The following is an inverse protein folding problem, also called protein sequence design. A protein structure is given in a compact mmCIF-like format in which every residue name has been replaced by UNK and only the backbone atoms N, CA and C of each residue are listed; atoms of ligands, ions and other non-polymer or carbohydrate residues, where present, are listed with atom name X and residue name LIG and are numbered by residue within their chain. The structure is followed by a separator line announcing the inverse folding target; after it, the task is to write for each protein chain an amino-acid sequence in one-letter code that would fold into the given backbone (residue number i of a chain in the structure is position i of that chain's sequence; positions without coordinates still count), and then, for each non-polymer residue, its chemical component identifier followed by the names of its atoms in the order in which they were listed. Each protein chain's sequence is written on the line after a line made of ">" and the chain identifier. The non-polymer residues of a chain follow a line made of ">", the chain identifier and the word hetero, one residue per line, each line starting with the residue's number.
data_IF_363071135681
#
_entry.id   IF_363071135681
#
_cell.length_a   1.000
_cell.length_b   1.000
_cell.length_c   1.000
_cell.angle_alpha   90.00
_cell.angle_beta   90.00
_cell.angle_gamma   90.00
#
_symmetry.space_group_name_H-M   'P 1'
#
loop_
_entity.id
_entity.type
_entity.pdbx_description
1 polymer ?
#
# COMPACT_ATOMS: atom_id res chain seq x y z
N UNK A 1 -2.76 15.71 -10.49
CA UNK A 1 -2.90 16.26 -9.46
C UNK A 1 -2.04 15.69 -8.29
N UNK A 2 -1.32 15.98 -7.73
CA UNK A 2 -0.65 15.03 -6.60
C UNK A 2 -1.23 15.51 -5.38
N UNK A 3 -1.90 14.06 -5.11
CA UNK A 3 -1.89 14.48 -3.53
C UNK A 3 -1.10 14.09 -2.31
N UNK A 4 0.49 13.67 -2.35
CA UNK A 4 1.32 13.89 -1.81
C UNK A 4 2.10 14.18 -2.28
N UNK A 5 3.00 15.05 -1.99
CA UNK A 5 4.48 15.74 -2.26
C UNK A 5 5.13 15.59 -0.58
N UNK A 6 6.19 15.02 -0.86
CA UNK A 6 7.10 14.49 0.05
C UNK A 6 8.48 15.44 -0.40
N UNK A 7 9.52 15.87 0.27
CA UNK A 7 10.45 16.87 0.26
C UNK A 7 11.87 16.76 1.42
N UNK A 8 13.12 15.91 0.33
CA UNK A 8 13.91 15.70 1.64
C UNK A 8 13.77 14.91 2.77
N UNK A 9 12.74 14.32 2.78
CA UNK A 9 12.43 13.21 4.06
C UNK A 9 14.27 12.02 4.62
N UNK A 10 13.77 13.21 5.92
CA UNK A 10 15.25 12.01 6.27
C UNK A 10 14.47 11.31 7.91
N UNK A 11 14.92 10.01 7.98
CA UNK A 11 14.89 9.50 9.46
C UNK A 11 15.77 9.01 10.04
N UNK A 12 15.97 8.95 11.25
CA UNK A 12 17.08 7.99 12.06
C UNK A 12 16.43 7.47 13.38
N UNK A 13 16.57 6.45 13.64
CA UNK A 13 16.40 5.83 14.95
C UNK A 13 17.65 5.62 15.53
N UNK A 14 17.81 6.03 16.47
CA UNK A 14 18.85 5.73 17.57
C UNK A 14 20.23 6.14 16.96
N UNK A 15 20.97 5.60 16.58
CA UNK A 15 22.49 5.88 15.79
C UNK A 15 22.47 5.30 14.27
N UNK A 16 20.85 4.91 13.87
CA UNK A 16 21.19 4.50 12.35
C UNK A 16 20.05 5.19 11.82
N UNK A 17 20.78 6.23 10.40
CA UNK A 17 19.54 6.85 9.98
C UNK A 17 19.00 5.93 8.61
N UNK A 18 18.02 5.91 8.60
CA UNK A 18 16.82 4.80 8.06
C UNK A 18 16.24 5.43 6.60
N UNK A 19 16.22 6.72 6.20
CA UNK A 19 15.76 7.54 4.78
C UNK A 19 16.72 8.55 5.55
N UNK A 20 17.33 9.19 3.87
CA UNK A 20 18.35 9.76 3.62
C UNK A 20 17.95 10.52 2.50
N UNK A 21 17.32 11.87 2.59
CA UNK A 21 16.74 12.80 1.49
C UNK A 21 15.97 12.66 0.98
N UNK A 22 15.16 11.75 1.26
CA UNK A 22 13.76 11.34 0.01
C UNK A 22 12.98 11.95 -0.59
N UNK A 23 12.62 12.71 -1.75
CA UNK A 23 11.85 13.41 -2.74
C UNK A 23 10.73 12.05 -3.18
N UNK A 24 9.67 12.50 -3.43
CA UNK A 24 8.50 11.74 -3.20
C UNK A 24 7.40 12.58 -3.80
N UNK A 25 6.54 12.07 -4.85
CA UNK A 25 5.36 12.07 -4.96
C UNK A 25 4.51 10.82 -5.23
N UNK A 26 3.01 11.56 -4.60
CA UNK A 26 2.00 10.70 -5.04
C UNK A 26 0.72 11.04 -6.40
N UNK A 27 0.51 10.86 -7.12
CA UNK A 27 -0.23 11.29 -8.10
C UNK A 27 -1.18 11.00 -7.75
N UNK A 28 -2.80 11.68 -8.56
CA UNK A 28 -4.06 11.03 -8.44
C UNK A 28 -4.20 10.16 -9.39
N UNK A 29 -4.98 8.89 -9.10
CA UNK A 29 -5.65 7.90 -10.29
C UNK A 29 -4.10 6.96 -9.95
N UNK A 30 -3.13 6.92 -9.98
CA UNK A 30 -1.91 5.77 -10.13
C UNK A 30 -1.82 4.90 -9.10
N UNK A 31 -1.74 3.76 -9.32
CA UNK A 31 -1.27 2.99 -8.92
C UNK A 31 0.53 3.04 -8.86
N UNK A 32 1.24 3.24 -7.72
CA UNK A 32 2.31 3.07 -6.89
C UNK A 32 2.43 2.29 -6.16
N UNK A 33 4.00 1.59 -6.88
CA UNK A 33 4.93 0.73 -6.35
C UNK A 33 6.00 1.13 -5.58
N UNK A 34 6.26 1.38 -4.66
CA UNK A 34 7.66 1.46 -3.29
C UNK A 34 8.62 -0.21 -3.24
N UNK A 35 9.67 -0.33 -3.87
CA UNK A 35 10.03 -1.35 -3.71
C UNK A 35 11.46 -1.20 -3.44
N UNK A 36 12.23 -2.65 -3.04
CA UNK A 36 13.46 -2.18 -2.19
C UNK A 36 13.47 -3.52 -0.90
N UNK A 37 14.79 -3.79 -0.66
CA UNK A 37 14.88 -4.85 0.19
C UNK A 37 14.16 -4.73 1.54
N UNK A 38 14.00 -5.84 2.47
CA UNK A 38 13.61 -5.76 3.43
C UNK A 38 14.89 -4.68 4.60
N UNK A 39 13.71 -3.18 5.68
CA UNK A 39 14.54 -2.65 6.41
C UNK A 39 14.97 -1.58 5.41
N UNK A 40 15.08 -1.58 4.38
CA UNK A 40 15.69 0.28 3.75
C UNK A 40 15.19 0.91 3.39
N UNK A 41 14.05 1.23 4.44
CA UNK A 41 12.96 2.35 4.89
C UNK A 41 11.96 2.62 4.32
N UNK A 42 11.08 1.05 3.45
CA UNK A 42 9.64 1.43 2.84
C UNK A 42 8.51 2.11 4.16
N UNK A 43 8.38 1.09 5.10
CA UNK A 43 7.24 1.21 5.95
C UNK A 43 7.62 2.70 6.61
N UNK A 44 9.01 2.55 6.83
CA UNK A 44 9.06 3.81 7.74
C UNK A 44 9.10 5.48 6.52
N UNK A 45 9.31 5.42 5.40
CA UNK A 45 8.60 6.21 4.50
C UNK A 45 6.97 6.45 4.39
N UNK A 46 6.46 5.16 4.23
CA UNK A 46 5.01 4.90 4.20
C UNK A 46 4.15 6.18 5.89
N UNK A 47 5.07 5.47 6.55
CA UNK A 47 4.88 5.93 8.11
C UNK A 47 4.65 7.34 8.57
N UNK A 48 5.58 8.25 7.58
CA UNK A 48 5.96 9.59 7.54
C UNK A 48 5.01 10.23 6.48
N UNK A 49 5.01 9.91 5.43
CA UNK A 49 3.75 10.09 4.81
C UNK A 49 2.34 9.96 5.06
N UNK A 50 2.12 8.99 6.11
CA UNK A 50 1.41 9.26 6.71
C UNK A 50 0.53 9.95 8.00
N UNK A 51 1.85 10.53 7.90
CA UNK A 51 1.86 11.65 8.92
C UNK A 51 2.19 10.58 10.46
N UNK A 52 2.59 9.42 10.99
CA UNK A 52 2.46 8.64 11.94
C UNK A 52 4.07 9.08 12.42
N UNK A 53 4.65 9.15 11.72
CA UNK A 53 6.01 9.29 12.42
C UNK A 53 6.30 10.27 11.68
N UNK A 54 7.09 11.35 12.29
CA UNK A 54 7.27 12.70 12.11
C UNK A 54 8.92 12.80 11.73
N UNK A 55 9.20 13.34 10.18
CA UNK A 55 10.52 13.46 9.63
C UNK A 55 11.85 14.21 10.61
N UNK A 56 13.08 13.31 10.33
CA UNK A 56 13.90 14.40 11.38
C UNK A 56 14.14 15.88 10.33
N UNK A 57 14.30 15.75 9.29
CA UNK A 57 13.99 17.01 7.97
C UNK A 57 13.23 16.38 7.18
N UNK A 58 12.76 17.95 6.03
CA UNK A 58 11.89 18.06 5.42
C UNK A 58 10.83 18.20 5.89
N UNK A 59 9.65 17.89 4.66
CA UNK A 59 8.35 18.00 5.03
C UNK A 59 7.44 16.92 4.20
N UNK A 60 6.15 16.54 4.09
CA UNK A 60 5.10 16.46 4.10
C UNK A 60 4.22 17.15 3.73
N UNK A 61 3.98 17.58 2.14
CA UNK A 61 2.53 18.18 1.58
C UNK A 61 1.35 17.48 1.01
N UNK A 62 0.00 17.59 1.60
CA UNK A 62 -1.45 17.06 1.19
C UNK A 62 -2.01 17.84 0.28
N UNK A 63 -2.81 17.21 -0.24
CA UNK A 63 -3.59 18.43 -1.55
C UNK A 63 -4.46 18.34 -0.87
N UNK A 64 -4.87 18.21 0.70
CA UNK A 64 -6.36 19.30 1.14
C UNK A 64 -5.96 18.66 2.95
N UNK A 65 -6.41 20.10 3.38
CA UNK A 65 -6.26 20.07 4.95
C UNK A 65 -6.42 18.69 6.01
N UNK A 66 -8.13 18.34 5.07
CA UNK A 66 -9.05 17.12 5.96
C UNK A 66 -8.24 15.44 5.44
N UNK A 67 -7.11 15.82 4.77
CA UNK A 67 -6.33 14.27 3.93
C UNK A 67 -6.58 12.64 4.75
N UNK A 68 -6.45 12.91 6.38
CA UNK A 68 -6.98 11.70 6.98
C UNK A 68 -7.92 11.21 6.85
N UNK A 69 -9.20 11.69 6.25
CA UNK A 69 -10.08 11.29 6.09
C UNK A 69 -10.62 10.75 4.86
N UNK A 70 -9.62 10.89 3.60
CA UNK A 70 -9.60 10.38 2.14
C UNK A 70 -8.40 9.38 2.47
N UNK A 71 -7.97 9.22 3.23
CA UNK A 71 -6.65 7.49 3.47
C UNK A 71 -7.28 6.70 3.77
N UNK A 72 -6.77 5.75 2.98
CA UNK A 72 -7.41 4.44 3.76
C UNK A 72 -5.45 3.51 3.77
N UNK A 73 -5.10 2.73 4.78
CA UNK A 73 -4.23 2.75 5.55
C UNK A 73 -4.08 1.10 5.71
N UNK A 74 -3.66 0.08 4.84
CA UNK A 74 -3.27 -1.37 5.45
C UNK A 74 -1.58 -1.28 5.58
N UNK A 75 -1.27 -1.32 7.39
CA UNK A 75 0.30 -1.51 7.27
C UNK A 75 0.45 -2.89 7.83
N UNK A 76 1.46 -3.35 8.48
CA UNK A 76 1.69 -4.74 8.32
C UNK A 76 1.13 -5.42 9.75
N UNK A 77 0.45 -4.76 10.58
CA UNK A 77 -0.11 -5.21 11.34
C UNK A 77 -1.64 -5.35 10.62
N UNK A 78 -2.49 -6.51 10.91
CA UNK A 78 -3.78 -6.55 11.07
C UNK A 78 -5.06 -5.46 11.41
N UNK A 79 -5.60 -4.90 10.66
CA UNK A 79 -6.75 -3.66 11.40
C UNK A 79 -7.80 -3.80 11.96
N UNK A 80 -8.08 -5.21 11.67
CA UNK A 80 -9.29 -5.83 12.43
C UNK A 80 -9.76 -6.39 13.77
N UNK A 81 -10.66 -6.24 14.05
CA UNK A 81 -10.86 -6.91 15.54
C UNK A 81 -11.66 -8.78 15.35
N UNK A 82 -10.68 -9.30 16.43
CA UNK A 82 -10.08 -10.66 15.62
C UNK A 82 -11.44 -11.71 16.06
N UNK A 83 -11.70 -11.11 17.12
CA UNK A 83 -13.00 -11.91 17.37
C UNK A 83 -14.22 -11.41 16.78
N UNK A 84 -14.55 -10.60 16.07
CA UNK A 84 -15.57 -10.49 14.93
C UNK A 84 -15.33 -10.71 13.96
N UNK A 85 -16.61 -11.11 13.09
CA UNK A 85 -17.17 -11.72 12.06
C UNK A 85 -16.95 -10.43 11.01
N UNK A 86 -16.19 -10.73 9.77
CA UNK A 86 -16.04 -9.89 8.37
C UNK A 86 -17.06 -8.82 7.94
N UNK A 87 -18.24 -9.22 8.13
CA UNK A 87 -19.15 -8.22 8.28
C UNK A 87 -19.31 -7.53 9.33
N UNK A 88 -19.26 -8.02 10.66
CA UNK A 88 -19.34 -6.97 12.40
C UNK A 88 -18.28 -5.99 11.78
N UNK A 89 -17.23 -6.42 11.80
CA UNK A 89 -15.99 -5.43 10.75
C UNK A 89 -15.95 -4.74 10.49
N UNK A 90 -16.88 -5.03 9.03
CA UNK A 90 -16.88 -4.02 8.08
C UNK A 90 -18.01 -2.98 8.88
N UNK A 91 -18.86 -3.00 9.41
CA UNK A 91 -19.74 -1.98 10.10
C UNK A 91 -19.05 -1.52 11.17
N UNK A 92 -18.74 -1.95 11.88
CA UNK A 92 -17.89 -1.58 13.11
C UNK A 92 -16.72 -0.18 12.45
N UNK A 93 -16.24 -1.07 11.92
CA UNK A 93 -15.17 0.10 10.87
C UNK A 93 -16.10 1.28 9.77
N UNK A 94 -16.87 0.72 9.41
CA UNK A 94 -17.88 2.12 8.47
C UNK A 94 -18.20 3.19 9.88
N UNK A 95 -18.68 2.62 11.23
CA UNK A 95 -19.15 3.37 12.07
C UNK A 95 -18.20 4.45 12.72
N UNK A 96 -16.43 3.91 12.92
CA UNK A 96 -15.57 4.45 13.24
C UNK A 96 -15.20 5.63 11.99
N UNK A 97 -15.36 5.49 11.05
CA UNK A 97 -15.66 6.74 9.61
C UNK A 97 -16.58 7.38 9.86
N UNK A 98 -17.40 7.05 10.66
CA UNK A 98 -19.34 7.90 10.14
C UNK A 98 -19.52 7.72 8.85
N UNK A 99 -19.53 6.51 8.62
CA UNK A 99 -20.23 5.97 6.97
C UNK A 99 -21.20 4.78 8.28
N UNK A 100 -22.48 5.41 7.50
CA UNK A 100 -23.49 4.04 7.69
C UNK A 100 -23.87 3.69 6.84
N UNK A 101 -23.61 1.75 6.68
CA UNK A 101 -23.63 1.10 5.88
C UNK A 101 -24.94 0.22 6.18
N UNK A 102 -25.85 0.30 5.17
CA UNK A 102 -26.76 -0.80 5.44
C UNK A 102 -26.65 -2.13 5.10
N UNK A 103 -27.58 -3.36 5.14
CA UNK A 103 -27.01 -4.58 4.83
C UNK A 103 -26.64 -4.96 3.50
N UNK A 104 -27.52 -4.13 2.55
CA UNK A 104 -27.43 -4.39 1.36
C UNK A 104 -25.70 -3.74 1.07
N UNK A 105 -25.43 -2.61 1.39
CA UNK A 105 -24.04 -2.22 1.02
C UNK A 105 -22.92 -3.33 1.75
N UNK A 106 -22.82 -3.51 2.76
CA UNK A 106 -22.18 -4.76 3.75
C UNK A 106 -22.31 -6.12 2.76
N UNK A 107 -23.19 -6.42 2.66
CA UNK A 107 -23.28 -7.36 1.27
C UNK A 107 -22.57 -7.55 -0.04
N UNK A 108 -22.64 -6.38 -0.59
CA UNK A 108 -22.10 -5.68 -1.93
C UNK A 108 -21.02 -5.65 -1.69
N UNK A 109 -20.20 -4.79 -0.09
CA UNK A 109 -18.70 -4.90 -0.29
C UNK A 109 -18.08 -6.44 0.16
N UNK A 110 -19.06 -7.32 0.87
CA UNK A 110 -18.44 -8.41 1.27
C UNK A 110 -17.80 -9.37 0.52
N UNK A 111 -18.51 -8.94 -1.07
CA UNK A 111 -18.79 -9.83 -2.23
C UNK A 111 -17.28 -9.14 -3.40
N UNK A 112 -17.41 -7.83 -3.18
CA UNK A 112 -16.10 -7.39 -3.89
C UNK A 112 -14.83 -7.84 -3.50
N UNK A 113 -14.88 -8.19 -2.14
CA UNK A 113 -13.82 -8.64 -0.98
C UNK A 113 -13.37 -10.51 -0.99
N UNK A 114 -14.20 -10.61 -1.74
CA UNK A 114 -14.64 -12.09 -1.70
C UNK A 114 -15.16 -12.97 -0.55
N UNK A 115 -15.35 -12.36 0.41
CA UNK A 115 -15.65 -12.69 1.83
C UNK A 115 -16.95 -13.10 1.96
N UNK A 116 -18.15 -13.29 1.42
CA UNK A 116 -19.66 -13.85 1.02
C UNK A 116 -19.50 -15.02 1.63
N UNK A 117 -18.77 -16.09 1.83
CA UNK A 117 -18.64 -17.58 2.46
C UNK A 117 -18.54 -17.40 3.53
N UNK A 118 -17.87 -16.67 4.13
CA UNK A 118 -17.22 -16.46 5.60
C UNK A 118 -17.95 -16.41 6.88
N UNK A 119 -19.63 -16.11 6.51
CA UNK A 119 -20.65 -16.38 7.47
C UNK A 119 -20.55 -15.56 8.40
N UNK A 120 -20.48 -16.10 9.77
CA UNK A 120 -20.29 -15.65 11.48
C UNK A 120 -18.92 -15.82 11.39
N UNK A 121 -17.87 -16.34 10.41
CA UNK A 121 -16.15 -16.28 11.39
C UNK A 121 -15.65 -15.57 11.73
N UNK A 122 -15.05 -15.57 12.99
CA UNK A 122 -14.26 -14.93 13.78
C UNK A 122 -13.30 -14.33 12.53
N UNK A 123 -12.99 -13.57 12.26
CA UNK A 123 -11.70 -12.70 11.50
C UNK A 123 -10.39 -13.04 12.15
N UNK A 124 -9.75 -13.76 13.35
CA UNK A 124 -8.77 -14.52 13.66
C UNK A 124 -8.73 -16.08 13.10
N UNK A 125 -9.83 -16.57 12.63
CA UNK A 125 -10.26 -18.10 11.60
C UNK A 125 -10.26 -18.40 10.71
N UNK A 126 -10.13 -16.59 9.89
CA UNK A 126 -10.28 -16.61 8.47
C UNK A 126 -8.79 -17.07 7.69
N UNK A 127 -8.59 -17.82 6.70
CA UNK A 127 -7.56 -18.17 5.94
C UNK A 127 -6.74 -16.61 6.13
N UNK A 128 -5.08 -16.95 5.96
CA UNK A 128 -4.48 -15.59 5.89
C UNK A 128 -4.82 -15.01 4.69
N UNK A 129 -5.18 -15.28 3.41
CA UNK A 129 -5.81 -14.27 2.00
C UNK A 129 -6.82 -13.58 2.44
N UNK A 130 -7.88 -14.03 3.12
CA UNK A 130 -8.89 -13.83 3.55
C UNK A 130 -9.46 -12.65 4.46
N UNK A 131 -8.50 -13.00 5.55
CA UNK A 131 -7.26 -11.70 6.37
C UNK A 131 -6.84 -10.92 5.95
N UNK A 132 -6.30 -10.83 4.93
CA UNK A 132 -5.43 -9.53 4.26
C UNK A 132 -6.66 -8.75 3.00
N UNK A 133 -7.49 -9.51 2.67
CA UNK A 133 -9.09 -9.18 1.82
C UNK A 133 -9.30 -8.55 2.82
N UNK A 134 -10.29 -8.65 4.00
CA UNK A 134 -10.68 -7.96 5.43
C UNK A 134 -10.08 -6.47 5.76
N UNK A 135 -8.63 -6.91 5.95
CA UNK A 135 -7.93 -5.48 5.92
C UNK A 135 -8.07 -4.46 5.43
N UNK A 136 -7.86 -5.08 3.83
CA UNK A 136 -8.33 -3.73 3.05
C UNK A 136 -9.41 -3.45 3.26
N UNK A 137 -10.53 -3.90 3.05
CA UNK A 137 -12.05 -3.94 3.29
C UNK A 137 -12.58 -2.94 4.61
N UNK A 138 -11.31 -3.15 5.14
CA UNK A 138 -12.07 -2.39 6.41
C UNK A 138 -10.96 -0.74 6.22
N UNK A 139 -10.16 -0.80 5.81
CA UNK A 139 -9.22 0.25 5.47
C UNK A 139 -9.54 0.92 4.34
N UNK A 140 -10.81 0.66 3.55
CA UNK A 140 -11.40 1.50 2.01
C UNK A 140 -12.63 1.61 2.22
N UNK A 141 -13.18 0.55 3.74
CA UNK A 141 -15.23 0.95 3.75
C UNK A 141 -15.22 2.45 3.46
N UNK A 142 -15.16 3.37 4.02
CA UNK A 142 -15.26 4.87 3.76
C UNK A 142 -14.61 5.35 2.43
N UNK A 143 -14.25 4.75 1.63
CA UNK A 143 -13.95 4.55 0.11
C UNK A 143 -12.91 6.21 -0.17
N UNK A 144 -11.78 5.76 0.32
CA UNK A 144 -10.42 6.68 0.08
C UNK A 144 -10.39 7.00 -0.60
N UNK A 145 -9.42 8.21 -1.18
CA UNK A 145 -8.95 8.22 -2.32
C UNK A 145 -7.94 8.32 -2.29
N UNK A 146 -6.79 7.95 -1.82
CA UNK A 146 -5.61 7.47 -1.50
C UNK A 146 -5.59 5.96 -0.89
N UNK A 147 -5.34 5.18 -1.43
CA UNK A 147 -5.04 3.67 -0.25
C UNK A 147 -3.71 3.10 -0.08
N UNK A 148 -3.01 2.95 0.79
CA UNK A 148 -2.11 3.13 0.65
C UNK A 148 -1.69 1.42 1.52
N UNK A 149 -1.31 0.66 1.00
CA UNK A 149 -0.91 -0.88 1.62
C UNK A 149 0.45 -1.15 1.78
N UNK A 150 0.99 -1.89 3.00
CA UNK A 150 1.96 -2.17 3.31
C UNK A 150 2.38 -3.64 2.85
N UNK A 151 2.98 -4.17 1.88
CA UNK A 151 3.32 -5.61 1.54
C UNK A 151 1.56 -6.74 1.51
N UNK A 152 0.61 -5.86 0.66
CA UNK A 152 -0.70 -6.55 1.04
C UNK A 152 -0.38 -7.72 0.31
N UNK A 153 0.45 -8.32 -0.29
CA UNK A 153 0.17 -10.10 -0.77
C UNK A 153 1.51 -10.81 0.02
N UNK A 154 2.15 -10.23 0.93
CA UNK A 154 2.96 -11.24 1.40
C UNK A 154 2.81 -12.03 2.19
N UNK A 155 3.43 -13.46 2.24
CA UNK A 155 3.37 -14.71 2.75
C UNK A 155 1.69 -15.50 2.02
N UNK A 156 1.42 -14.58 1.06
CA UNK A 156 -0.30 -15.38 0.20
C UNK A 156 0.40 -16.48 -0.93
N UNK A 157 -0.60 -17.49 -0.92
CA UNK A 157 -0.31 -18.36 -2.07
C UNK A 157 -0.36 -17.56 -3.50
N UNK A 158 -0.02 -18.00 -4.90
CA UNK A 158 -0.42 -17.19 -6.08
C UNK A 158 -1.98 -17.18 -5.76
N UNK A 159 -3.12 -17.64 -5.24
CA UNK A 159 -4.28 -17.48 -5.99
C UNK A 159 -4.63 -16.37 -4.98
N UNK A 160 -4.85 -16.58 -3.76
CA UNK A 160 -4.59 -15.15 -3.07
C UNK A 160 -4.32 -14.18 -3.29
N UNK A 161 -3.08 -14.13 -3.83
CA UNK A 161 -2.04 -12.75 -4.11
C UNK A 161 -2.66 -12.39 -5.26
N UNK A 162 -3.67 -12.85 -6.75
CA UNK A 162 -4.06 -12.89 -7.71
C UNK A 162 -5.13 -11.95 -7.43
N UNK A 163 -5.80 -12.54 -6.45
CA UNK A 163 -7.20 -12.09 -6.18
C UNK A 163 -6.70 -10.69 -5.04
N UNK A 164 -6.17 -10.12 -4.47
CA UNK A 164 -5.68 -8.92 -3.87
C UNK A 164 -4.92 -8.04 -5.26
N UNK A 165 -3.85 -8.88 -5.98
CA UNK A 165 -3.48 -7.97 -7.58
C UNK A 165 -5.52 -7.02 -8.09
N UNK A 166 -6.13 -8.04 -8.59
CA UNK A 166 -7.54 -7.86 -8.84
C UNK A 166 -8.02 -6.64 -8.32
N UNK A 167 -8.12 -6.87 -7.11
CA UNK A 167 -8.67 -5.82 -6.16
C UNK A 167 -8.21 -4.18 -5.98
N UNK A 168 -6.48 -4.38 -5.91
CA UNK A 168 -5.72 -3.03 -6.25
C UNK A 168 -6.19 -2.54 -7.34
N UNK A 169 -6.54 -3.12 -8.75
CA UNK A 169 -6.38 -2.80 -10.27
C UNK A 169 -7.72 -2.08 -9.70
N UNK A 170 -9.04 -3.38 -9.50
CA UNK A 170 -10.25 -2.49 -9.71
C UNK A 170 -10.31 -1.13 -8.84
N UNK A 171 -9.92 -1.02 -8.03
CA UNK A 171 -9.47 0.15 -7.13
C UNK A 171 -9.43 1.43 -7.77
N UNK A 172 -8.02 1.40 -8.39
CA UNK A 172 -7.52 2.34 -10.00
C UNK A 172 -8.63 2.32 -11.06
N UNK A 173 -9.21 1.78 -11.07
CA UNK A 173 -10.48 1.60 -11.78
C UNK A 173 -11.54 2.72 -11.75
N UNK A 174 -11.63 2.66 -10.66
CA UNK A 174 -12.44 3.71 -9.54
C UNK A 174 -12.17 5.07 -9.80
N UNK A 175 -11.56 5.37 -10.21
CA UNK A 175 -10.61 6.92 -9.89
C UNK A 175 -9.53 6.98 -8.66
N UNK A 176 -9.41 5.82 -7.50
CA UNK A 176 -8.85 6.04 -6.69
C UNK A 176 -7.05 5.91 -6.81
N UNK A 177 -6.43 6.60 -6.02
CA UNK A 177 -4.91 6.20 -6.00
C UNK A 177 -4.55 5.39 -5.00
N UNK A 178 -3.51 4.48 -5.49
CA UNK A 178 -2.75 3.18 -4.71
C UNK A 178 -1.57 3.48 -4.35
N UNK A 179 -1.11 3.27 -3.58
CA UNK A 179 0.68 2.87 -3.01
C UNK A 179 0.67 1.98 -2.35
N UNK A 180 1.34 1.22 -3.37
CA UNK A 180 1.74 -0.38 -2.56
C UNK A 180 3.30 -0.38 -1.91
N UNK A 181 3.73 -1.17 -1.32
CA UNK A 181 5.26 -1.45 -0.74
C UNK A 181 5.29 -3.28 -1.34
N UNK A 182 6.18 -3.95 -2.11
CA UNK A 182 6.27 -4.90 -2.29
C UNK A 182 7.86 -5.42 -2.63
N UNK A 183 8.10 -6.37 -2.24
CA UNK A 183 9.48 -7.13 -2.78
C UNK A 183 9.25 -8.41 -4.04
N UNK A 184 8.35 -8.60 -4.50
CA UNK A 184 7.69 -9.22 -5.64
C UNK A 184 7.73 -8.29 -7.02
N UNK A 185 8.53 -8.29 -7.55
CA UNK A 185 8.91 -7.90 -9.28
C UNK A 185 7.91 -8.19 -10.30
N UNK A 186 7.55 -9.27 -10.47
CA UNK A 186 6.71 -10.14 -11.41
C UNK A 186 4.46 -8.97 -10.94
N UNK A 187 4.71 -9.28 -9.79
CA UNK A 187 3.56 -8.63 -8.65
C UNK A 187 3.33 -6.90 -9.18
N UNK A 188 4.60 -6.86 -9.28
CA UNK A 188 4.77 -4.67 -9.46
C UNK A 188 4.93 -4.36 -11.19
N UNK A 189 5.50 -5.16 -11.79
CA UNK A 189 5.12 -5.28 -13.63
C UNK A 189 3.97 -5.83 -13.77
N UNK A 190 2.99 -6.28 -13.03
CA UNK A 190 1.75 -6.68 -13.57
C UNK A 190 0.53 -6.01 -13.15
N UNK A 191 1.21 -4.46 -11.95
CA UNK A 191 -0.51 -3.87 -11.90
C UNK A 191 0.37 -2.03 -11.56
N UNK A 192 1.96 -2.49 -11.28
CA UNK A 192 1.91 -0.68 -11.12
C UNK A 192 2.27 -0.14 -12.49
N UNK A 193 1.61 0.88 -12.41
CA UNK A 193 1.69 2.26 -13.48
C UNK A 193 3.11 2.79 -13.41
N UNK A 194 3.84 3.16 -11.85
CA UNK A 194 4.94 3.47 -11.74
C UNK A 194 5.69 2.71 -10.66
N UNK A 195 6.71 3.04 -10.64
CA UNK A 195 7.82 2.49 -9.67
C UNK A 195 8.88 3.43 -8.77
N UNK A 196 9.13 3.10 -7.56
CA UNK A 196 9.98 3.68 -7.17
C UNK A 196 10.88 2.84 -6.61
N UNK A 197 12.17 2.46 -6.80
CA UNK A 197 13.15 2.03 -6.23
C UNK A 197 13.89 2.65 -4.93
N UNK A 198 13.81 1.71 -3.62
CA UNK A 198 14.69 1.93 -2.52
C UNK A 198 15.93 1.48 -2.44
N UNK A 199 16.77 1.78 -2.30
CA UNK A 199 17.90 1.43 -1.73
C UNK A 199 18.68 2.14 -0.51
N UNK A 200 19.47 1.79 0.40
CA UNK A 200 20.09 2.05 1.46
C UNK A 200 19.37 3.83 1.95
N UNK A 201 18.27 3.14 1.95
CA UNK A 201 17.40 4.64 2.39
C UNK A 201 17.08 5.85 1.29
N UNK A 202 17.37 5.85 0.61
CA UNK A 202 17.31 6.80 -0.75
C UNK A 202 16.91 5.59 -2.25
N UNK A 203 15.92 6.82 -2.87
CA UNK A 203 15.21 6.75 -3.90
C UNK A 203 16.30 6.32 -5.27
N UNK A 204 17.00 5.02 -5.57
CA UNK A 204 17.61 5.03 -6.37
C UNK A 204 17.52 4.85 -8.30
N UNK A 205 16.19 4.84 -8.44
CA UNK A 205 15.04 4.93 -9.55
C UNK A 205 13.95 5.41 -9.25
N UNK A 206 12.95 5.31 -9.88
CA UNK A 206 11.68 5.75 -10.41
C UNK A 206 11.09 6.46 -11.76
N UNK A 207 9.88 5.76 -12.13
CA UNK A 207 9.55 5.79 -13.19
C UNK A 207 8.60 4.57 -13.87
N UNK A 208 8.12 4.86 -15.25
CA UNK A 208 7.18 3.40 -15.34
C UNK A 208 8.13 2.34 -15.82
N UNK A 209 7.40 1.04 -15.49
CA UNK A 209 8.31 -0.21 -15.80
C UNK A 209 9.33 -0.36 -16.56
N UNK A 210 8.43 0.23 -18.15
CA UNK A 210 9.20 -0.16 -18.95
C UNK A 210 9.96 0.57 -19.45
N UNK A 211 9.64 1.66 -19.06
CA UNK A 211 10.88 3.12 -19.46
C UNK A 211 12.10 2.83 -18.77
N UNK A 212 11.92 2.45 -17.06
CA UNK A 212 12.72 1.96 -16.62
C UNK A 212 13.76 0.83 -16.99
N UNK A 213 13.41 -0.57 -17.75
CA UNK A 213 13.68 -1.41 -17.85
C UNK A 213 14.60 -1.55 -19.55
N UNK A 214 13.87 -0.68 -20.29
CA UNK A 214 14.68 0.13 -21.41
C UNK A 214 16.04 1.42 -21.31
N UNK A 215 15.59 2.08 -20.30
CA UNK A 215 16.95 3.06 -19.78
C UNK A 215 18.23 1.92 -19.15
N UNK A 216 18.09 1.62 -18.41
CA UNK A 216 19.13 0.37 -17.83
C UNK A 216 19.23 -0.77 -18.74
N UNK A 217 18.61 -1.47 -19.69
CA UNK A 217 19.00 -2.51 -20.91
C UNK A 217 18.85 -3.54 -20.34
N UNK A 218 17.70 -3.41 -19.44
CA UNK A 218 17.68 -4.87 -18.58
C UNK A 218 16.35 -5.76 -19.46
N UNK A 219 16.00 -6.69 -18.97
CA UNK A 219 14.82 -7.46 -19.73
C UNK A 219 13.72 -7.08 -18.53
N UNK A 220 13.61 -7.08 -17.53
CA UNK A 220 12.48 -7.15 -16.87
C UNK A 220 13.33 -6.40 -14.92
N UNK A 221 11.95 -6.53 -14.16
CA UNK A 221 12.40 -5.19 -13.00
C UNK A 221 12.96 -6.22 -12.01
N UNK A 222 13.23 -7.54 -12.03
CA UNK A 222 13.53 -8.44 -11.15
C UNK A 222 15.33 -8.39 -11.46
N UNK A 223 15.79 -8.28 -12.85
CA UNK A 223 17.13 -7.78 -13.07
C UNK A 223 17.65 -6.09 -13.16
N UNK A 224 16.31 -5.53 -12.97
CA UNK A 224 16.82 -4.05 -12.51
C UNK A 224 17.06 -4.24 -11.29
N UNK A 225 16.50 -4.81 -10.56
CA UNK A 225 16.58 -4.78 -8.79
C UNK A 225 17.57 -4.97 -8.79
N UNK A 226 18.48 -6.24 -9.37
CA UNK A 226 19.57 -6.58 -8.81
C UNK A 226 20.70 -5.77 -9.23
N UNK A 227 20.37 -5.33 -10.30
CA UNK A 227 21.87 -4.17 -10.96
C UNK A 227 21.67 -3.22 -10.07
N UNK A 228 20.40 -2.52 -9.43
CA UNK A 228 20.39 -1.01 -8.66
C UNK A 228 20.90 -1.79 -7.20
N UNK A 229 20.72 -2.97 -6.88
CA UNK A 229 21.13 -3.36 -5.60
C UNK A 229 22.45 -4.04 -4.89
N UNK A 230 23.05 -4.59 -5.94
CA UNK A 230 24.48 -4.94 -6.43
C UNK A 230 25.78 -4.21 -6.06
N UNK A 231 25.35 -2.95 -6.94
CA UNK A 231 25.98 -1.40 -6.87
C UNK A 231 26.92 -0.98 -5.61
N UNK A 232 26.76 -1.37 -4.74
CA UNK A 232 27.27 -0.90 -3.39
C UNK A 232 27.98 -2.04 -2.96
N UNK A 233 29.50 -2.00 -3.15
CA UNK A 233 30.41 -2.70 -2.66
C UNK A 233 32.08 -1.56 -2.35
#
# INVERSE_FOLDING_TARGET
>A
MNLIVANGLEKKFQNKQVVHGLDLEIKQGEILALIGPNGVGKSTTIAMLLGIIQPDKGSVSYWRNDYKKHIGAQLQTTPFFEGYSARENLKLFGALYQVKLSDEEINHKLACYHLSDTGRTPAVKLSLGQQKRLAIGVTTVHEPELIILDEPTAGLDPRASHEIKKMILNMSENQRTVLFSSHNMDEVEEIADRVIFMNHGQIVAAGKPEDLTKKHQVKNLELLYLKLTETVK
#
